data_IF_549348831520
#
_entry.id   IF_549348831520
#
_cell.length_a   1.000
_cell.length_b   1.000
_cell.length_c   1.000
_cell.angle_alpha   90.00
_cell.angle_beta   90.00
_cell.angle_gamma   90.00
#
_symmetry.space_group_name_H-M   'P 1'
#
loop_
_entity.id
_entity.type
_entity.pdbx_description
1 polymer ?
#
# COMPACT_ATOMS: atom_id res chain seq x y z
N UNK A 1 13.67 -6.29 2.89
CA UNK A 1 14.14 -5.13 1.49
C UNK A 1 14.44 -6.09 0.51
N UNK A 2 14.76 -7.17 0.25
CA UNK A 2 14.28 -7.49 -1.35
C UNK A 2 13.34 -7.51 -1.92
N UNK A 3 12.28 -8.26 -1.21
CA UNK A 3 10.82 -7.68 -1.65
C UNK A 3 10.54 -6.15 -2.10
N UNK A 4 11.22 -5.12 -1.41
CA UNK A 4 11.05 -3.90 -1.96
C UNK A 4 11.84 -3.46 -3.20
N UNK A 5 13.06 -3.53 -3.40
CA UNK A 5 13.58 -3.62 -4.57
C UNK A 5 12.91 -4.26 -6.04
N UNK A 6 12.44 -5.53 -5.51
CA UNK A 6 11.52 -5.63 -6.66
C UNK A 6 10.24 -5.22 -7.14
N UNK A 7 9.65 -3.99 -5.99
CA UNK A 7 8.77 -3.53 -6.61
C UNK A 7 9.78 -2.25 -7.76
N UNK A 8 10.80 -1.62 -7.27
CA UNK A 8 11.54 -0.38 -8.39
C UNK A 8 11.66 -1.24 -9.53
N UNK A 9 11.96 -2.25 -9.57
CA UNK A 9 12.41 -3.09 -10.43
C UNK A 9 11.32 -3.59 -11.69
N UNK A 10 9.98 -4.25 -10.96
CA UNK A 10 9.03 -3.73 -11.49
C UNK A 10 8.09 -2.58 -12.18
N UNK A 11 8.06 -1.21 -11.45
CA UNK A 11 7.57 -0.32 -12.12
C UNK A 11 8.55 0.67 -12.80
N UNK A 12 9.84 0.37 -12.95
CA UNK A 12 10.98 0.66 -13.99
C UNK A 12 10.86 -0.12 -15.45
N UNK A 13 10.81 -1.11 -15.03
CA UNK A 13 9.97 -2.13 -16.61
C UNK A 13 8.90 -1.40 -16.93
N UNK A 14 7.84 -1.32 -16.30
CA UNK A 14 6.42 -0.41 -16.34
C UNK A 14 6.12 0.65 -17.23
N UNK A 15 7.38 1.56 -16.61
CA UNK A 15 7.45 3.09 -17.35
C UNK A 15 7.79 3.17 -18.51
N UNK A 16 7.60 1.85 -19.33
CA UNK A 16 7.71 1.52 -21.13
C UNK A 16 6.53 1.16 -21.57
N UNK A 17 6.08 0.77 -20.86
CA UNK A 17 4.19 0.62 -21.07
C UNK A 17 3.28 1.95 -20.70
N UNK A 18 3.54 2.80 -20.87
CA UNK A 18 3.10 3.75 -20.46
C UNK A 18 1.72 4.39 -21.98
N UNK A 19 1.05 3.03 -21.86
CA UNK A 19 0.37 3.63 -23.32
C UNK A 19 -0.49 3.94 -23.21
N UNK A 20 -1.13 5.14 -23.95
CA UNK A 20 -2.23 5.86 -24.59
C UNK A 20 -3.08 5.03 -25.19
N UNK A 21 -4.15 5.83 -25.44
CA UNK A 21 -5.39 5.20 -26.66
C UNK A 21 -5.38 5.76 -27.61
N UNK A 22 -6.73 5.21 -28.92
CA UNK A 22 -6.21 5.99 -29.57
C UNK A 22 -8.83 6.01 -29.70
N UNK A 23 -9.72 6.78 -30.08
CA UNK A 23 -10.93 6.46 -30.84
C UNK A 23 -11.05 7.12 -31.73
N UNK A 24 -12.58 5.95 -32.64
CA UNK A 24 -12.64 6.80 -33.49
C UNK A 24 -13.55 8.08 -33.46
N UNK A 25 -13.48 9.45 -34.15
CA UNK A 25 -14.26 10.62 -33.49
C UNK A 25 -15.32 10.56 -34.59
N UNK A 26 -17.01 10.46 -33.93
CA UNK A 26 -18.31 10.62 -34.88
C UNK A 26 -17.98 12.03 -35.40
N UNK A 27 -17.13 12.97 -35.22
CA UNK A 27 -16.68 14.28 -36.20
C UNK A 27 -16.21 14.12 -37.48
N UNK A 28 -16.22 14.43 -38.55
CA UNK A 28 -15.19 14.26 -39.47
C UNK A 28 -14.04 15.14 -39.80
N UNK A 29 -12.45 14.71 -39.52
CA UNK A 29 -11.16 15.32 -39.55
C UNK A 29 -11.02 15.78 -38.06
N UNK A 30 -11.44 15.24 -37.09
CA UNK A 30 -10.95 15.09 -35.44
C UNK A 30 -10.44 13.76 -35.01
N UNK A 31 -9.20 13.82 -34.52
CA UNK A 31 -8.46 12.36 -33.75
C UNK A 31 -9.31 12.52 -32.14
N UNK A 32 -9.18 11.48 -31.87
CA UNK A 32 -9.49 11.65 -30.44
C UNK A 32 -8.09 10.57 -30.01
N UNK A 33 -7.52 11.54 -28.91
CA UNK A 33 -6.29 10.48 -27.95
C UNK A 33 -6.19 10.58 -26.65
N UNK A 34 -5.84 9.60 -25.73
CA UNK A 34 -6.09 9.94 -24.70
C UNK A 34 -4.39 8.90 -24.05
N UNK A 35 -4.06 10.54 -23.48
CA UNK A 35 -2.61 10.04 -22.91
C UNK A 35 -2.92 9.75 -21.10
N UNK A 36 -2.23 9.60 -20.28
CA UNK A 36 -1.54 9.24 -18.71
C UNK A 36 -0.56 10.41 -18.64
N UNK A 37 -0.92 11.23 -17.88
CA UNK A 37 -0.19 12.15 -17.08
C UNK A 37 0.19 11.73 -15.55
N UNK A 38 1.35 12.79 -15.03
CA UNK A 38 1.65 12.25 -13.88
C UNK A 38 0.59 13.46 -13.16
N UNK A 39 0.08 12.90 -12.18
CA UNK A 39 -0.59 13.70 -10.87
C UNK A 39 -0.09 15.20 -10.75
N UNK A 40 1.31 15.46 -10.18
CA UNK A 40 1.87 15.94 -9.72
C UNK A 40 2.80 15.30 -8.72
N UNK A 41 2.65 16.16 -7.25
CA UNK A 41 3.14 15.70 -6.33
C UNK A 41 2.14 15.16 -5.27
N UNK A 42 2.78 13.44 -4.71
CA UNK A 42 2.09 13.03 -4.09
C UNK A 42 2.53 12.77 -2.61
N UNK A 43 1.81 13.03 -1.71
CA UNK A 43 1.81 12.30 -0.45
C UNK A 43 2.03 10.95 -0.01
N UNK A 44 2.90 10.38 0.61
CA UNK A 44 2.59 8.89 1.05
C UNK A 44 3.02 8.72 2.37
N UNK A 45 1.92 7.97 3.18
CA UNK A 45 1.96 7.86 4.40
C UNK A 45 1.58 6.14 4.70
N UNK A 46 3.13 5.88 5.44
CA UNK A 46 2.97 4.41 5.40
C UNK A 46 3.65 3.84 6.89
N UNK A 47 2.83 2.94 7.42
CA UNK A 47 2.82 1.96 8.45
C UNK A 47 3.97 1.51 8.96
N UNK A 48 3.85 0.82 10.54
CA UNK A 48 5.06 0.40 10.92
C UNK A 48 5.60 -0.89 10.46
N UNK A 49 4.34 -1.94 10.26
CA UNK A 49 3.96 -3.41 10.33
C UNK A 49 5.18 -3.81 8.98
N UNK A 50 5.00 -2.99 8.03
CA UNK A 50 5.96 -3.19 6.86
C UNK A 50 6.87 -1.77 6.42
N UNK A 51 7.50 -1.70 7.01
CA UNK A 51 7.95 0.01 7.43
C UNK A 51 9.05 0.46 5.58
N UNK A 52 9.38 -0.52 4.85
CA UNK A 52 9.85 -0.40 3.39
C UNK A 52 8.80 -0.87 2.87
N UNK A 53 8.48 -2.13 2.94
CA UNK A 53 7.33 -2.27 1.59
C UNK A 53 6.07 -1.98 1.38
N UNK A 54 5.61 -1.23 2.51
CA UNK A 54 4.29 -0.94 2.05
C UNK A 54 4.81 0.51 1.35
N UNK A 55 5.73 1.04 1.66
CA UNK A 55 6.29 2.54 1.23
C UNK A 55 6.66 2.80 -0.52
N UNK A 56 7.55 0.93 -0.30
CA UNK A 56 7.68 0.91 -1.59
C UNK A 56 6.76 0.68 -3.06
N UNK A 57 6.05 -0.02 -2.46
CA UNK A 57 4.50 0.06 -3.56
C UNK A 57 3.88 1.44 -3.85
N UNK A 58 4.08 2.39 -3.40
CA UNK A 58 3.81 3.53 -3.76
C UNK A 58 5.00 4.45 -3.88
N UNK A 59 5.88 4.17 -3.79
CA UNK A 59 7.09 5.49 -4.50
C UNK A 59 7.84 4.64 -5.33
N UNK A 60 7.77 3.57 -5.42
CA UNK A 60 8.04 3.17 -6.57
C UNK A 60 6.80 3.38 -7.97
N UNK A 61 5.87 3.23 -8.03
CA UNK A 61 4.80 3.60 -9.22
C UNK A 61 5.20 4.73 -9.45
N UNK A 62 4.72 6.21 -8.45
CA UNK A 62 4.80 7.34 -7.81
C UNK A 62 6.16 8.15 -8.68
N UNK A 63 7.15 7.65 -8.70
CA UNK A 63 8.21 8.22 -9.40
C UNK A 63 8.34 7.38 -10.62
N UNK A 64 7.77 6.25 -10.98
CA UNK A 64 8.21 6.24 -12.23
C UNK A 64 7.05 6.72 -12.93
N UNK A 65 6.13 7.21 -12.75
CA UNK A 65 5.29 7.76 -13.88
C UNK A 65 5.28 9.40 -13.53
N UNK A 66 6.13 9.67 -12.95
CA UNK A 66 6.41 11.58 -13.11
C UNK A 66 6.10 11.96 -12.26
N UNK A 67 5.60 11.18 -11.19
CA UNK A 67 5.25 12.29 -9.67
C UNK A 67 6.31 12.42 -8.62
N UNK A 68 6.75 13.67 -7.90
CA UNK A 68 7.01 13.84 -6.92
C UNK A 68 6.59 13.58 -5.96
N UNK A 69 7.12 13.09 -4.81
CA UNK A 69 6.82 12.29 -3.23
C UNK A 69 7.57 13.11 -2.10
N UNK A 70 6.44 12.95 -1.32
CA UNK A 70 6.40 13.45 -0.09
C UNK A 70 6.12 12.40 0.91
N UNK A 71 7.36 11.55 1.34
CA UNK A 71 7.18 10.46 2.36
C UNK A 71 6.85 10.77 3.61
N UNK A 72 6.34 10.27 4.15
CA UNK A 72 6.14 10.59 6.17
C UNK A 72 5.62 9.13 5.94
N UNK A 73 6.46 8.37 7.11
CA UNK A 73 6.82 7.01 7.73
C UNK A 73 6.11 6.89 8.93
N UNK A 74 5.84 5.88 9.65
CA UNK A 74 5.41 5.83 11.02
C UNK A 74 6.38 6.34 11.32
N UNK A 75 5.80 6.80 12.85
CA UNK A 75 7.57 7.51 13.71
C UNK A 75 7.71 6.21 14.62
N UNK A 76 7.43 5.19 14.86
CA UNK A 76 8.25 4.09 15.44
C UNK A 76 9.09 3.14 14.88
N UNK A 77 9.37 3.67 13.00
CA UNK A 77 9.85 2.74 12.67
C UNK A 77 10.83 3.72 11.53
N UNK A 78 11.59 5.10 12.51
CA UNK A 78 11.76 5.97 11.27
C UNK A 78 13.32 5.19 10.85
N UNK A 79 14.15 4.52 10.81
CA UNK A 79 15.69 3.95 10.28
C UNK A 79 15.04 2.97 9.22
N UNK A 80 14.46 2.12 8.74
CA UNK A 80 14.06 2.05 7.98
C UNK A 80 13.68 2.96 6.43
N UNK A 81 12.72 4.08 7.06
CA UNK A 81 12.76 5.27 6.38
C UNK A 81 13.70 5.58 5.24
N UNK A 82 14.49 6.24 6.51
CA UNK A 82 15.89 6.67 6.37
C UNK A 82 16.76 5.84 5.76
N UNK A 83 17.00 4.69 5.97
CA UNK A 83 17.26 3.91 4.74
C UNK A 83 17.55 3.72 3.31
N UNK A 84 16.15 3.99 2.74
CA UNK A 84 15.62 3.58 2.01
C UNK A 84 15.71 4.88 1.14
N UNK A 85 15.71 5.90 1.78
CA UNK A 85 15.58 7.55 1.84
C UNK A 85 16.94 7.45 1.23
N UNK A 86 18.21 7.30 2.40
CA UNK A 86 19.66 7.34 1.50
C UNK A 86 20.24 6.52 0.48
N UNK A 87 19.67 5.58 0.06
CA UNK A 87 19.63 5.04 -1.20
C UNK A 87 18.82 5.25 -2.25
N UNK A 88 17.54 6.25 -2.21
CA UNK A 88 16.88 7.03 -3.60
C UNK A 88 18.27 8.36 -3.72
N UNK A 89 18.64 9.02 -2.43
CA UNK A 89 19.32 10.01 -2.57
C UNK A 89 20.72 10.10 -3.36
N UNK A 90 21.02 8.85 -3.54
CA UNK A 90 22.26 8.14 -3.91
C UNK A 90 22.04 8.19 -5.47
N UNK A 91 21.15 8.46 -6.21
CA UNK A 91 20.51 8.01 -7.33
C UNK A 91 20.51 9.89 -8.14
N UNK A 92 20.58 9.35 -9.51
CA UNK A 92 20.52 10.64 -9.95
C UNK A 92 19.01 11.51 -10.66
N UNK A 93 18.37 11.47 -9.26
CA UNK A 93 17.25 12.04 -9.71
C UNK A 93 17.20 13.32 -9.54
N UNK A 94 15.93 14.39 -10.09
CA UNK A 94 15.78 16.07 -9.73
C UNK A 94 16.00 16.23 -8.28
N UNK A 95 17.02 17.63 -7.71
CA UNK A 95 16.31 17.62 -6.54
C UNK A 95 15.13 18.08 -6.27
N UNK A 96 14.57 17.68 -5.27
CA UNK A 96 12.96 17.77 -4.63
C UNK A 96 12.06 17.07 -5.29
N UNK A 97 12.70 15.61 -6.04
CA UNK A 97 12.03 14.86 -6.59
C UNK A 97 11.49 13.69 -5.15
N UNK A 98 12.07 13.74 -4.45
CA UNK A 98 11.92 12.42 -3.40
C UNK A 98 11.90 13.39 -2.19
N UNK A 99 11.00 13.43 -0.92
CA UNK A 99 11.12 13.98 0.05
C UNK A 99 10.91 13.44 1.10
N UNK A 100 11.62 13.39 2.26
CA UNK A 100 11.60 11.99 3.51
C UNK A 100 11.25 13.45 4.65
N UNK A 101 9.89 13.40 5.20
CA UNK A 101 9.49 13.93 6.59
C UNK A 101 9.03 13.27 7.37
N UNK A 102 9.71 13.24 8.70
CA UNK A 102 9.63 12.34 10.07
C UNK A 102 9.02 13.09 10.99
N UNK A 103 8.12 12.75 11.58
CA UNK A 103 7.36 13.33 12.65
C UNK A 103 6.24 12.68 13.07
N UNK A 104 5.50 13.74 13.73
CA UNK A 104 3.94 13.13 14.41
C UNK A 104 3.10 13.05 12.98
N UNK A 105 2.08 12.02 12.93
CA UNK A 105 1.32 11.77 12.10
C UNK A 105 -0.04 12.94 12.19
N UNK A 106 -0.55 13.58 13.62
CA UNK A 106 -1.62 14.26 14.05
C UNK A 106 -0.78 15.92 13.45
N UNK A 107 0.11 15.95 12.94
CA UNK A 107 0.86 17.35 12.73
C UNK A 107 1.11 17.05 11.25
N UNK A 108 2.00 16.25 10.74
CA UNK A 108 2.46 16.27 9.67
C UNK A 108 1.08 15.32 8.43
N UNK A 109 0.67 14.39 9.28
CA UNK A 109 -0.26 13.61 8.41
C UNK A 109 -1.36 14.80 7.88
N UNK A 110 -1.80 15.66 9.33
CA UNK A 110 -2.86 15.94 8.70
C UNK A 110 -2.27 17.55 7.69
N UNK A 111 -1.40 18.11 7.75
CA UNK A 111 -0.96 18.62 6.83
C UNK A 111 -1.10 18.57 5.56
N UNK A 112 -0.49 17.43 5.72
CA UNK A 112 -0.34 16.39 3.68
C UNK A 112 -1.88 16.17 3.15
N UNK A 113 -2.47 15.45 3.94
CA UNK A 113 -4.03 15.82 3.38
C UNK A 113 -4.86 16.92 3.01
N UNK A 114 -4.18 17.86 4.35
CA UNK A 114 -4.95 19.74 3.85
C UNK A 114 -4.15 20.57 3.04
N UNK A 115 -3.18 19.98 2.46
CA UNK A 115 -2.38 21.06 1.91
C UNK A 115 -2.70 20.95 0.62
N UNK A 116 -2.89 22.29 -0.44
CA UNK A 116 -3.10 22.94 -1.32
C UNK A 116 -2.29 22.10 -2.64
N UNK A 117 -0.88 21.82 -2.51
CA UNK A 117 -0.27 21.54 -3.39
C UNK A 117 0.15 20.44 -3.64
N UNK A 118 -0.81 19.23 -2.49
CA UNK A 118 -0.77 18.04 -3.03
C UNK A 118 -2.16 17.36 -3.81
N UNK A 119 -1.67 16.75 -4.60
CA UNK A 119 -2.33 16.18 -5.64
C UNK A 119 -2.89 14.78 -5.58
N UNK A 120 -2.03 14.33 -4.94
CA UNK A 120 -2.53 12.56 -4.53
C UNK A 120 -2.04 11.97 -3.24
N UNK A 121 -2.58 11.32 -2.40
CA UNK A 121 -2.33 10.85 -1.31
C UNK A 121 -2.91 9.35 -1.21
N UNK A 122 -1.59 8.48 -0.85
CA UNK A 122 -1.60 7.24 -0.50
C UNK A 122 -1.33 6.80 1.02
N UNK A 123 -2.37 6.70 1.58
CA UNK A 123 -2.07 6.53 2.88
C UNK A 123 -2.27 4.55 3.16
N UNK A 124 -1.84 4.57 4.16
CA UNK A 124 -1.56 2.66 5.06
C UNK A 124 -1.71 2.62 6.35
N UNK A 125 -2.50 2.20 7.00
CA UNK A 125 -2.93 2.58 8.08
C UNK A 125 -4.16 2.58 9.13
N UNK A 126 -4.60 2.33 10.21
CA UNK A 126 -5.83 2.28 10.95
C UNK A 126 -7.24 2.69 9.89
N UNK A 127 -8.42 1.89 10.03
CA UNK A 127 -9.31 2.72 9.76
C UNK A 127 -10.40 4.23 9.62
N UNK A 128 -9.93 4.27 11.19
CA UNK A 128 -10.39 5.38 12.22
C UNK A 128 -8.92 6.59 11.37
N UNK A 129 -7.76 6.79 11.31
CA UNK A 129 -6.91 7.70 10.64
C UNK A 129 -7.03 7.45 9.21
N UNK A 130 -7.18 6.31 8.64
CA UNK A 130 -7.96 7.02 7.15
C UNK A 130 -8.86 7.49 6.86
N UNK A 131 -9.96 7.14 7.57
CA UNK A 131 -11.48 8.34 7.82
C UNK A 131 -11.16 9.77 7.89
N UNK A 132 -10.39 9.65 8.58
CA UNK A 132 -10.01 11.51 8.57
C UNK A 132 -9.33 11.71 8.18
N UNK A 133 -7.93 10.81 7.07
CA UNK A 133 -7.43 12.21 6.06
C UNK A 133 -8.50 11.80 5.06
N UNK A 134 -9.48 11.14 4.69
CA UNK A 134 -10.36 10.73 3.35
C UNK A 134 -11.20 12.32 3.98
N UNK A 135 -11.73 12.68 5.18
CA UNK A 135 -12.41 13.97 5.15
C UNK A 135 -11.59 14.71 5.07
N UNK A 136 -10.47 15.36 5.27
CA UNK A 136 -9.61 16.36 5.22
C UNK A 136 -9.64 16.67 3.66
N UNK A 137 -9.14 15.36 3.13
CA UNK A 137 -9.00 15.36 1.59
C UNK A 137 -9.72 15.75 0.83
N UNK A 138 -11.29 15.42 0.87
CA UNK A 138 -12.48 15.50 0.42
C UNK A 138 -12.40 16.81 0.17
N UNK A 139 -12.30 17.64 0.94
CA UNK A 139 -12.51 19.32 0.85
C UNK A 139 -12.32 19.79 -0.68
N UNK A 140 -10.72 19.31 -0.97
CA UNK A 140 -10.52 19.57 -2.33
C UNK A 140 -10.13 18.41 -3.31
N UNK A 141 -11.22 17.30 -3.10
CA UNK A 141 -10.94 16.38 -4.31
C UNK A 141 -9.57 15.56 -4.54
N UNK A 142 -8.97 15.70 -3.39
CA UNK A 142 -7.36 15.03 -3.36
C UNK A 142 -7.60 13.53 -4.12
N UNK A 143 -6.60 12.97 -5.39
CA UNK A 143 -6.76 11.57 -5.26
C UNK A 143 -6.23 10.83 -4.49
N UNK A 144 -7.44 10.17 -3.73
CA UNK A 144 -6.96 9.32 -2.58
C UNK A 144 -6.71 8.19 -2.74
N UNK A 145 -5.82 6.97 -1.94
CA UNK A 145 -5.86 5.78 -1.97
C UNK A 145 -5.32 5.32 -0.89
N UNK A 146 -6.54 4.47 0.02
CA UNK A 146 -6.26 3.95 1.26
C UNK A 146 -6.55 2.59 1.49
N UNK A 147 -5.17 2.38 2.19
CA UNK A 147 -5.50 0.58 2.34
C UNK A 147 -5.47 1.17 4.11
N UNK A 148 -6.53 0.04 4.37
CA UNK A 148 -7.02 0.18 6.05
C UNK A 148 -6.61 -0.88 7.01
N UNK A 149 -7.07 -0.91 7.76
CA UNK A 149 -7.59 -2.36 8.41
C UNK A 149 -8.61 -3.47 7.74
N UNK A 150 -8.74 -4.91 8.83
CA UNK A 150 -9.63 -5.70 7.56
C UNK A 150 -9.80 -6.53 9.02
N UNK A 151 -10.52 -7.60 8.12
CA UNK A 151 -10.67 -8.52 9.20
C UNK A 151 -11.22 -9.56 8.47
N UNK A 152 -10.09 -10.11 8.05
CA UNK A 152 -9.61 -11.16 6.87
C UNK A 152 -10.27 -12.72 7.17
N UNK A 153 -11.02 -13.28 6.55
CA UNK A 153 -11.68 -14.89 6.89
C UNK A 153 -10.83 -15.90 6.20
N UNK A 154 -11.12 -16.92 6.95
CA UNK A 154 -10.28 -18.49 6.32
C UNK A 154 -11.09 -19.12 6.44
N UNK A 155 -11.87 -19.49 5.26
CA UNK A 155 -12.71 -20.84 5.57
C UNK A 155 -12.29 -22.00 5.34
N UNK A 156 -12.16 -22.88 5.99
CA UNK A 156 -12.34 -23.79 6.03
C UNK A 156 -13.47 -25.10 5.81
N UNK A 157 -13.71 -25.51 4.68
CA UNK A 157 -14.60 -26.60 4.28
C UNK A 157 -14.15 -28.28 4.88
N UNK A 158 -15.59 -28.89 4.19
CA UNK A 158 -15.42 -30.40 5.15
C UNK A 158 -14.79 -31.42 4.18
N UNK A 159 -14.83 -30.68 2.82
CA UNK A 159 -13.27 -31.32 1.47
C UNK A 159 -12.27 -30.70 1.89
N UNK A 160 -11.85 -30.35 3.04
CA UNK A 160 -10.21 -29.31 3.15
C UNK A 160 -9.59 -30.66 3.55
N UNK A 161 -8.28 -30.30 2.65
CA UNK A 161 -7.00 -30.88 3.59
C UNK A 161 -6.64 -29.97 5.07
N UNK A 162 -7.30 -30.85 6.18
CA UNK A 162 -7.40 -30.48 7.06
C UNK A 162 -5.75 -30.06 8.16
N UNK A 163 -4.94 -30.87 7.37
CA UNK A 163 -3.28 -30.18 8.05
C UNK A 163 -3.19 -29.40 7.54
N UNK A 164 -2.71 -29.07 5.91
CA UNK A 164 -2.57 -28.14 5.39
C UNK A 164 -3.38 -26.78 5.81
N UNK A 165 -4.78 -26.84 6.28
CA UNK A 165 -5.25 -26.04 6.24
C UNK A 165 -4.93 -25.18 7.54
N UNK A 166 -4.43 -25.74 8.31
CA UNK A 166 -4.37 -25.43 9.88
C UNK A 166 -2.58 -25.12 9.84
N UNK A 167 -1.92 -25.79 9.32
CA UNK A 167 -0.68 -24.91 8.66
C UNK A 167 -0.98 -23.76 7.85
N UNK A 168 -1.78 -23.49 7.25
CA UNK A 168 -1.73 -22.17 6.71
C UNK A 168 -2.66 -21.38 7.62
N UNK A 169 -3.48 -21.70 8.38
CA UNK A 169 -3.91 -21.13 9.38
C UNK A 169 -3.53 -20.65 10.46
N UNK A 170 -2.23 -21.11 10.99
CA UNK A 170 -1.11 -20.60 11.71
C UNK A 170 -0.23 -19.64 11.28
N UNK A 171 -0.03 -19.86 9.85
CA UNK A 171 1.36 -18.95 9.36
C UNK A 171 0.12 -17.64 9.28
N UNK A 172 -1.12 -17.54 8.71
CA UNK A 172 -1.85 -16.49 8.08
C UNK A 172 -2.07 -15.93 9.00
N UNK A 173 -2.53 -16.52 10.58
CA UNK A 173 -2.82 -15.41 11.35
C UNK A 173 -1.44 -15.24 12.65
N UNK A 174 -0.65 -15.72 12.48
CA UNK A 174 0.53 -15.83 13.57
C UNK A 174 1.42 -15.31 12.77
N UNK A 175 1.89 -15.58 11.23
CA UNK A 175 2.92 -14.76 11.17
C UNK A 175 3.29 -13.36 10.58
N UNK A 176 4.53 -13.30 11.03
CA UNK A 176 4.89 -11.80 11.19
C UNK A 176 3.87 -10.99 12.71
N UNK A 177 3.46 -12.36 13.44
CA UNK A 177 3.41 -11.59 15.20
C UNK A 177 1.74 -11.60 14.77
N UNK A 178 1.03 -11.67 13.97
CA UNK A 178 -0.59 -11.40 13.23
C UNK A 178 -0.22 -9.68 12.91
N UNK A 179 0.62 -8.92 12.78
CA UNK A 179 0.59 -7.91 12.48
C UNK A 179 0.82 -7.25 11.23
N UNK A 180 -0.19 -8.14 10.42
CA UNK A 180 -0.34 -7.93 9.10
C UNK A 180 -1.61 -7.52 8.82
N UNK A 181 -1.98 -6.26 7.79
CA UNK A 181 -3.45 -6.34 7.33
C UNK A 181 -4.15 -7.22 6.80
N UNK A 182 -3.39 -8.52 6.39
CA UNK A 182 -3.83 -9.84 5.48
C UNK A 182 -3.85 -10.78 6.71
N UNK A 183 -3.31 -10.62 8.09
CA UNK A 183 -4.03 -11.79 9.32
C UNK A 183 -4.72 -12.09 8.91
N UNK A 184 -4.77 -13.67 8.70
CA UNK A 184 -6.40 -14.22 9.48
C UNK A 184 -7.16 -14.71 10.31
N UNK A 185 -7.49 -13.57 10.85
CA UNK A 185 -8.03 -13.03 12.23
C UNK A 185 -8.84 -13.66 12.69
N UNK A 186 -9.88 -14.38 11.26
CA UNK A 186 -11.12 -15.26 11.82
C UNK A 186 -11.45 -16.13 10.90
N UNK A 187 -11.17 -17.29 11.37
CA UNK A 187 -11.44 -18.54 10.97
C UNK A 187 -12.94 -18.87 11.26
N UNK A 188 -13.32 -19.76 9.73
CA UNK A 188 -14.62 -20.23 9.57
C UNK A 188 -14.35 -21.41 9.19
N UNK A 189 -15.34 -22.13 10.07
CA UNK A 189 -15.01 -23.79 9.95
C UNK A 189 -16.09 -24.46 9.63
N UNK A 190 -16.14 -25.42 8.84
CA UNK A 190 -17.52 -25.87 8.17
C UNK A 190 -17.52 -26.90 9.17
N UNK A 191 -19.21 -27.14 10.07
CA UNK A 191 -19.82 -28.34 11.53
C UNK A 191 -18.65 -29.57 11.45
N UNK A 192 -19.11 -30.07 10.45
CA UNK A 192 -18.95 -31.10 10.48
C UNK A 192 -17.46 -31.26 10.88
N UNK A 193 -16.21 -30.78 10.86
CA UNK A 193 -14.89 -31.01 11.08
C UNK A 193 -14.25 -30.00 11.75
N UNK A 194 -15.28 -29.23 12.60
CA UNK A 194 -15.01 -27.85 13.85
C UNK A 194 -13.59 -29.06 14.47
N UNK A 195 -14.04 -29.78 15.20
CA UNK A 195 -13.06 -30.28 16.48
C UNK A 195 -12.07 -30.90 15.94
N UNK A 196 -12.16 -31.81 15.11
CA UNK A 196 -10.65 -32.11 14.67
C UNK A 196 -9.97 -31.12 13.87
N UNK A 197 -10.62 -30.03 13.28
CA UNK A 197 -9.12 -28.94 12.65
C UNK A 197 -9.23 -28.18 14.20
N UNK A 198 -9.91 -28.11 15.29
CA UNK A 198 -9.12 -27.07 16.44
C UNK A 198 -8.38 -27.67 17.12
N UNK A 199 -8.09 -28.99 17.51
CA UNK A 199 -7.09 -30.43 17.05
C UNK A 199 -6.29 -29.85 16.87
N UNK A 200 -6.07 -30.15 15.47
CA UNK A 200 -4.88 -29.83 14.68
C UNK A 200 -3.85 -28.73 14.61
N UNK A 201 -5.24 -27.55 14.63
CA UNK A 201 -4.43 -26.12 15.02
C UNK A 201 -3.50 -26.20 16.26
N UNK A 202 -4.34 -26.75 17.56
CA UNK A 202 -3.29 -26.80 18.47
C UNK A 202 -2.24 -27.35 18.37
N UNK A 203 -1.98 -28.49 17.74
CA UNK A 203 -0.75 -29.25 17.73
C UNK A 203 0.30 -28.33 17.17
N UNK A 204 0.02 -27.49 16.56
CA UNK A 204 0.46 -26.59 15.40
C UNK A 204 0.67 -25.12 16.21
N UNK A 205 0.69 -24.98 17.59
CA UNK A 205 0.77 -23.71 17.87
C UNK A 205 1.45 -24.19 19.08
#
# INVERSE_FOLDING_TARGET
>A
VYRAGQFFTYFAAEALRNLGASADSVRSGVDVLIEREPLGVVAIISPWNFPIATASWKIAPALAFGNAVVWKPASVTPASAWTLTEIISRQAIPKGLFNLVMGSGSTIGRELAANADIQGLSFTGSGAVGSGIAALAAARFVKLQLEMGSKNPFVVMDDADLDRAADLAVNGAFGGTGQKCTASSRLIVHRPIHDTFVEKLLAKT
#
